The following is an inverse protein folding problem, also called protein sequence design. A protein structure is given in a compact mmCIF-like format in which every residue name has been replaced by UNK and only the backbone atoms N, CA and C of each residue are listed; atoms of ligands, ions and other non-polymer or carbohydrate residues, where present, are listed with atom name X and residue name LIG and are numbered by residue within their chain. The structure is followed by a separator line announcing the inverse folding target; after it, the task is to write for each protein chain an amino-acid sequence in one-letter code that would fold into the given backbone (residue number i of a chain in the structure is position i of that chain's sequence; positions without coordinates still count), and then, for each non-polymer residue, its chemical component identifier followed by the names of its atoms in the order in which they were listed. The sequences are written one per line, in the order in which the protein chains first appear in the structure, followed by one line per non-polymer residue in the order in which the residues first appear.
data_IF_098527324876
#
_entry.id   IF_098527324876
#
_cell.length_a   1.000
_cell.length_b   1.000
_cell.length_c   1.000
_cell.angle_alpha   90.00
_cell.angle_beta   90.00
_cell.angle_gamma   90.00
#
_symmetry.space_group_name_H-M   'P 1'
#
loop_
_entity.id
_entity.type
_entity.pdbx_description
1 polymer ?
#
# COMPACT_ATOMS: atom_id res chain seq x y z
N UNK A 1 -12.98 -1.91 23.06
CA UNK A 1 -12.12 -2.34 21.43
C UNK A 1 -12.32 -0.52 21.28
N UNK A 2 -10.80 -0.14 20.76
CA UNK A 2 -11.28 1.12 20.08
C UNK A 2 -12.14 1.02 18.86
N UNK A 3 -12.68 2.36 18.55
CA UNK A 3 -13.67 2.03 17.32
C UNK A 3 -13.01 2.10 15.96
N UNK A 4 -11.87 2.90 16.14
CA UNK A 4 -10.99 3.57 14.94
C UNK A 4 -10.16 2.08 14.50
N UNK A 5 -9.58 1.29 15.44
CA UNK A 5 -9.34 -0.10 15.29
C UNK A 5 -10.10 -1.18 14.60
N UNK A 6 -11.28 -1.07 14.58
CA UNK A 6 -12.44 -2.23 14.50
C UNK A 6 -12.41 -1.67 13.33
N UNK A 7 -12.87 -0.34 12.51
CA UNK A 7 -12.89 0.25 11.42
C UNK A 7 -11.81 -0.11 10.70
N UNK A 8 -10.56 -0.26 10.95
CA UNK A 8 -9.41 0.23 9.92
C UNK A 8 -9.32 -2.09 9.59
N UNK A 9 -9.54 -2.45 10.94
CA UNK A 9 -9.37 -4.05 10.67
C UNK A 9 -10.30 -4.45 9.31
N UNK A 10 -11.93 -3.61 9.49
CA UNK A 10 -13.21 -3.74 8.95
C UNK A 10 -12.43 -3.39 7.42
N UNK A 11 -12.13 -2.48 7.44
CA UNK A 11 -11.76 -1.70 6.48
C UNK A 11 -10.55 -2.71 5.58
N UNK A 12 -9.24 -2.82 6.01
CA UNK A 12 -8.73 -4.16 5.68
C UNK A 12 -8.68 -5.39 5.24
N UNK A 13 -9.82 -5.86 5.78
CA UNK A 13 -10.52 -7.19 5.68
C UNK A 13 -11.44 -6.97 4.25
N UNK A 14 -12.38 -6.48 4.13
CA UNK A 14 -12.53 -5.76 2.81
C UNK A 14 -12.09 -5.14 1.59
N UNK A 15 -11.16 -4.55 2.07
CA UNK A 15 -10.02 -4.20 0.99
C UNK A 15 -9.60 -5.96 0.50
N UNK A 16 -8.57 -6.59 1.22
CA UNK A 16 -8.06 -8.30 0.74
C UNK A 16 -9.41 -8.77 0.37
N UNK A 17 -10.82 -8.44 0.48
CA UNK A 17 -12.02 -9.19 -0.37
C UNK A 17 -12.08 -8.57 -1.69
N UNK A 18 -11.79 -7.26 -1.84
CA UNK A 18 -11.96 -6.62 -3.14
C UNK A 18 -10.57 -7.07 -4.16
N UNK A 19 -9.67 -7.22 -3.32
CA UNK A 19 -8.50 -7.52 -3.59
C UNK A 19 -8.33 -8.77 -4.99
N UNK A 20 -8.80 -9.91 -3.85
CA UNK A 20 -8.87 -11.19 -4.43
C UNK A 20 -9.72 -11.68 -5.31
N UNK A 21 -10.83 -10.59 -5.31
CA UNK A 21 -11.88 -10.56 -6.30
C UNK A 21 -11.16 -10.12 -7.34
N UNK A 22 -10.74 -9.10 -7.25
CA UNK A 22 -9.95 -8.35 -8.53
C UNK A 22 -8.73 -9.24 -9.19
N UNK A 23 -8.29 -10.12 -8.50
CA UNK A 23 -7.09 -11.31 -8.78
C UNK A 23 -7.90 -12.24 -9.28
N UNK A 24 -9.26 -12.50 -8.63
CA UNK A 24 -9.64 -13.82 -9.66
C UNK A 24 -11.35 -13.86 -9.76
N UNK A 25 -11.27 -12.89 -10.61
CA UNK A 25 -12.77 -12.98 -11.49
C UNK A 25 -13.69 -14.08 -11.41
N UNK A 26 -12.80 -15.30 -11.77
CA UNK A 26 -13.58 -16.63 -11.63
C UNK A 26 -14.16 -17.02 -10.52
N UNK A 27 -13.39 -16.42 -9.76
CA UNK A 27 -14.30 -16.85 -8.36
C UNK A 27 -15.59 -16.50 -7.94
N UNK A 28 -16.03 -15.58 -8.93
CA UNK A 28 -17.64 -15.36 -9.11
C UNK A 28 -18.26 -15.51 -9.97
N UNK A 29 -17.63 -16.45 -10.99
CA UNK A 29 -17.96 -16.54 -12.29
C UNK A 29 -18.69 -15.67 -13.76
N UNK A 30 -17.66 -14.96 -13.50
CA UNK A 30 -17.40 -13.50 -14.39
C UNK A 30 -17.11 -14.21 -15.73
N UNK A 31 -18.17 -14.85 -16.68
CA UNK A 31 -17.46 -14.85 -17.73
C UNK A 31 -16.87 -13.88 -18.39
N UNK A 32 -15.97 -14.48 -19.30
CA UNK A 32 -14.86 -13.60 -19.95
C UNK A 32 -15.48 -12.59 -21.11
N UNK A 33 -16.01 -11.34 -20.81
CA UNK A 33 -16.76 -10.50 -22.06
C UNK A 33 -16.29 -9.18 -21.71
N UNK A 34 -16.21 -8.71 -23.09
CA UNK A 34 -15.51 -7.74 -23.22
C UNK A 34 -15.82 -6.44 -22.03
N UNK A 35 -14.96 -5.53 -21.38
CA UNK A 35 -15.14 -4.78 -20.33
C UNK A 35 -14.95 -5.68 -19.12
N UNK A 36 -14.74 -6.86 -18.65
CA UNK A 36 -14.43 -7.15 -17.29
C UNK A 36 -13.39 -7.12 -16.84
N UNK A 37 -11.62 -6.89 -17.42
CA UNK A 37 -10.80 -6.49 -17.01
C UNK A 37 -10.76 -4.57 -16.77
N UNK A 38 -11.99 -4.17 -16.85
CA UNK A 38 -11.72 -2.57 -16.05
C UNK A 38 -12.19 -2.80 -14.91
N UNK A 39 -13.86 -3.73 -14.62
CA UNK A 39 -13.98 -3.72 -13.25
C UNK A 39 -13.11 -4.33 -12.61
N UNK A 40 -11.98 -5.07 -13.29
CA UNK A 40 -11.39 -6.11 -12.31
C UNK A 40 -9.67 -5.09 -12.02
N UNK A 41 -9.44 -4.39 -12.74
CA UNK A 41 -8.72 -3.59 -11.86
C UNK A 41 -9.03 -2.59 -11.06
N UNK A 42 -10.59 -2.05 -11.34
CA UNK A 42 -11.06 -1.07 -10.44
C UNK A 42 -11.24 -1.66 -9.05
N UNK A 43 -11.58 -3.29 -9.06
CA UNK A 43 -11.60 -3.98 -7.71
C UNK A 43 -10.70 -4.57 -7.14
N UNK A 44 -9.13 -4.86 -7.95
CA UNK A 44 -8.04 -4.47 -7.35
C UNK A 44 -7.41 -3.53 -6.67
N UNK A 45 -7.44 -2.07 -7.52
CA UNK A 45 -6.88 -1.45 -6.92
C UNK A 45 -8.28 -0.59 -5.97
N UNK A 46 -9.24 -0.80 -5.24
CA UNK A 46 -10.59 -0.27 -4.64
C UNK A 46 -9.52 -1.31 -3.23
N UNK A 47 -9.18 -2.99 -3.88
CA UNK A 47 -9.04 -3.61 -2.10
C UNK A 47 -7.41 -3.17 -1.99
N UNK A 48 -6.72 -2.76 -3.04
CA UNK A 48 -5.18 -2.62 -2.37
C UNK A 48 -4.98 -1.28 -1.94
N UNK A 49 -5.94 -0.34 -1.84
CA UNK A 49 -6.38 0.83 -1.24
C UNK A 49 -6.93 1.29 -0.14
N UNK A 50 -8.06 -0.07 0.24
CA UNK A 50 -8.54 -0.48 1.46
C UNK A 50 -7.22 -0.83 2.04
N UNK A 51 -6.56 -2.05 2.45
CA UNK A 51 -5.86 -2.75 2.38
C UNK A 51 -4.77 -2.22 3.29
N UNK A 52 -3.76 -1.00 2.45
CA UNK A 52 -3.16 0.10 3.19
C UNK A 52 -3.99 0.89 4.14
N UNK A 53 -4.84 1.68 3.19
CA UNK A 53 -5.35 2.74 4.35
C UNK A 53 -5.94 2.01 5.60
N UNK A 54 -6.46 1.05 5.60
CA UNK A 54 -6.66 0.51 7.15
C UNK A 54 -5.64 -0.36 7.56
N UNK A 55 -4.61 -0.71 6.99
CA UNK A 55 -3.22 -0.83 7.79
C UNK A 55 -2.97 -0.30 8.60
N UNK A 56 -2.95 1.34 7.95
CA UNK A 56 -2.25 2.86 8.42
C UNK A 56 -3.11 3.12 9.64
N UNK A 57 -4.69 2.61 9.22
CA UNK A 57 -5.63 3.52 10.43
C UNK A 57 -5.13 2.64 11.70
N UNK A 58 -5.44 1.29 11.87
CA UNK A 58 -5.43 0.15 12.83
C UNK A 58 -3.85 0.59 13.39
N UNK A 59 -2.80 0.78 12.90
CA UNK A 59 -1.30 1.52 12.91
C UNK A 59 -1.77 2.70 13.74
N UNK A 60 -1.97 3.79 13.50
CA UNK A 60 -2.27 4.88 13.88
C UNK A 60 -3.47 4.74 15.31
N UNK A 61 -4.42 3.62 15.54
CA UNK A 61 -5.24 3.52 16.53
C UNK A 61 -5.03 2.88 17.85
N UNK A 62 -3.82 2.04 17.51
CA UNK A 62 -3.11 1.25 18.54
C UNK A 62 -1.42 1.58 19.24
N UNK A 63 -0.99 2.43 18.23
CA UNK A 63 0.31 2.68 18.52
C UNK A 63 0.54 4.23 18.77
N UNK A 64 0.13 5.11 17.59
CA UNK A 64 -0.02 6.53 17.73
C UNK A 64 -0.84 7.78 18.08
N UNK A 65 -2.06 7.08 17.98
CA UNK A 65 -3.35 7.39 18.75
C UNK A 65 -2.73 8.89 20.07
N UNK A 66 -1.86 8.68 20.67
CA UNK A 66 -1.98 10.04 22.01
C UNK A 66 -0.43 10.03 22.10
N UNK A 67 0.11 9.77 20.36
CA UNK A 67 1.85 10.32 20.56
C UNK A 67 1.97 11.65 19.53
N UNK A 68 2.70 12.42 19.74
CA UNK A 68 3.26 13.73 18.52
C UNK A 68 3.97 13.15 17.17
N UNK A 69 3.80 13.93 16.52
CA UNK A 69 3.73 13.26 15.15
C UNK A 69 5.36 13.80 15.14
N UNK A 70 6.32 12.82 14.76
CA UNK A 70 7.39 12.26 14.03
C UNK A 70 7.49 12.50 12.63
N UNK A 71 8.95 13.06 12.49
CA UNK A 71 9.48 12.95 10.90
C UNK A 71 9.61 11.47 10.45
N UNK A 72 9.88 10.29 11.03
CA UNK A 72 9.91 9.45 10.44
C UNK A 72 8.26 8.69 10.21
N UNK A 73 7.18 8.95 11.04
CA UNK A 73 5.82 8.69 10.67
C UNK A 73 5.43 9.36 9.44
N UNK A 74 5.98 10.76 9.11
CA UNK A 74 5.12 11.48 8.12
C UNK A 74 6.27 10.90 6.98
N UNK A 75 7.52 10.43 6.68
CA UNK A 75 8.38 9.61 6.04
C UNK A 75 7.48 8.16 5.14
N UNK A 76 6.95 7.59 6.21
CA UNK A 76 6.07 6.21 6.39
C UNK A 76 5.04 6.27 5.86
N UNK A 77 4.31 7.53 6.08
CA UNK A 77 3.08 8.09 5.28
C UNK A 77 3.53 8.01 3.47
N UNK A 78 3.98 8.85 3.55
CA UNK A 78 4.33 9.36 1.74
C UNK A 78 5.30 7.93 0.95
N UNK A 79 5.98 7.72 1.69
CA UNK A 79 6.16 6.28 1.23
C UNK A 79 5.26 5.03 1.06
N UNK A 80 4.09 5.10 1.59
CA UNK A 80 3.14 4.25 1.65
C UNK A 80 2.07 4.74 0.36
N UNK A 81 2.28 6.12 0.53
CA UNK A 81 1.15 6.67 -0.70
C UNK A 81 1.78 6.32 -2.29
N UNK A 82 3.12 6.66 -2.33
CA UNK A 82 4.04 6.49 -3.37
C UNK A 82 3.77 5.46 -3.86
N UNK A 83 4.03 3.76 -3.39
CA UNK A 83 3.75 2.69 -3.26
C UNK A 83 2.05 2.60 -4.27
N UNK A 84 1.72 3.28 -3.28
CA UNK A 84 0.13 2.91 -3.89
C UNK A 84 -0.11 3.73 -5.31
N UNK A 85 0.38 4.83 -5.27
CA UNK A 85 0.39 5.45 -6.96
C UNK A 85 1.13 5.15 -7.89
N UNK A 86 2.19 4.62 -7.46
CA UNK A 86 3.16 3.51 -8.27
C UNK A 86 2.50 2.03 -8.89
N UNK A 87 1.16 1.53 -8.14
CA UNK A 87 0.71 0.04 -8.27
C UNK A 87 -0.72 0.90 -9.12
N UNK A 88 -1.49 1.74 -9.25
CA UNK A 88 -2.10 2.59 -10.07
C UNK A 88 -1.97 2.88 -11.63
N UNK A 89 -0.89 3.81 -11.25
CA UNK A 89 -0.24 3.84 -12.63
C UNK A 89 0.23 2.17 -13.28
N UNK A 90 0.62 1.30 -12.65
CA UNK A 90 0.89 0.20 -13.76
C UNK A 90 -0.56 -0.35 -13.64
N UNK A 91 -1.16 -0.64 -12.69
CA UNK A 91 -2.60 -1.19 -12.93
C UNK A 91 -3.72 -0.41 -14.38
N UNK A 92 -3.16 1.16 -14.48
CA UNK A 92 -4.20 1.67 -15.33
C UNK A 92 -3.39 1.62 -16.28
N UNK A 93 -1.78 1.12 -16.81
CA UNK A 93 -1.32 1.33 -18.01
C UNK A 93 -2.09 0.94 -19.23
N UNK A 94 -2.62 -0.54 -19.07
CA UNK A 94 -3.29 -0.38 -20.60
C UNK A 94 -4.69 -0.11 -20.62
N UNK A 95 -4.95 0.90 -19.85
CA UNK A 95 -6.55 1.65 -19.83
C UNK A 95 -6.27 2.84 -20.37
N UNK A 96 -4.90 3.19 -20.30
CA UNK A 96 -4.64 4.62 -20.87
C UNK A 96 -3.68 4.29 -22.20
N UNK A 97 -3.68 3.02 -22.66
CA UNK A 97 -2.85 2.68 -24.02
C UNK A 97 -1.84 2.55 -24.22
N UNK A 98 -0.82 2.36 -23.07
CA UNK A 98 0.73 2.81 -22.75
C UNK A 98 0.86 1.36 -22.53
N UNK A 99 -0.23 0.37 -22.76
CA UNK A 99 -0.22 -1.02 -22.12
C UNK A 99 0.21 -1.83 -23.19
N UNK A 100 0.85 -3.34 -22.67
CA UNK A 100 1.56 -4.35 -23.53
C UNK A 100 0.61 -5.15 -23.82
N UNK A 101 -0.86 -5.22 -23.92
CA UNK A 101 -1.69 -6.15 -24.24
C UNK A 101 -3.00 -5.45 -24.99
N UNK A 102 -3.09 -5.76 -26.22
CA UNK A 102 -4.26 -5.28 -26.88
C UNK A 102 -5.38 -6.42 -26.53
N UNK A 103 -6.58 -5.67 -26.25
CA UNK A 103 -7.55 -5.78 -25.32
C UNK A 103 -8.47 -7.47 -26.19
N UNK A 104 -7.49 -8.16 -27.44
CA UNK A 104 -8.61 -9.22 -28.02
C UNK A 104 -8.71 -10.79 -27.34
N UNK A 105 -7.90 -10.90 -26.02
CA UNK A 105 -7.52 -12.44 -25.94
C UNK A 105 -8.30 -11.92 -24.14
N UNK A 106 -9.16 -12.16 -23.54
CA UNK A 106 -9.89 -12.53 -22.00
C UNK A 106 -8.38 -12.07 -21.03
N UNK A 107 -7.31 -12.18 -21.38
CA UNK A 107 -6.35 -12.06 -20.51
C UNK A 107 -6.49 -10.77 -19.31
N UNK A 108 -6.05 -11.52 -17.84
CA UNK A 108 -6.66 -10.92 -16.88
C UNK A 108 -5.84 -8.98 -16.50
N UNK A 109 -4.26 -9.35 -16.89
CA UNK A 109 -3.59 -8.32 -17.01
C UNK A 109 -2.31 -8.57 -17.56
N UNK A 110 -1.32 -7.79 -18.25
CA UNK A 110 -0.38 -7.69 -18.70
C UNK A 110 0.66 -8.33 -17.19
N UNK A 111 1.85 -8.97 -17.40
CA UNK A 111 3.03 -9.86 -16.64
C UNK A 111 3.67 -8.56 -16.23
N UNK A 112 4.01 -7.41 -17.07
CA UNK A 112 4.64 -6.20 -16.76
C UNK A 112 3.74 -5.09 -15.57
N UNK A 113 2.46 -4.93 -15.76
CA UNK A 113 1.19 -4.48 -14.84
C UNK A 113 1.29 -5.42 -13.81
N UNK A 114 1.25 -6.64 -13.82
CA UNK A 114 1.07 -7.52 -12.41
C UNK A 114 2.46 -7.21 -11.59
N UNK A 115 3.72 -7.42 -12.31
CA UNK A 115 5.04 -6.82 -11.81
C UNK A 115 4.51 -5.91 -11.30
N UNK A 116 4.17 -4.27 -11.74
CA UNK A 116 4.69 -2.98 -11.38
C UNK A 116 3.60 -2.61 -9.80
N UNK A 117 2.31 -3.79 -10.20
CA UNK A 117 1.08 -3.54 -9.08
C UNK A 117 2.22 -4.51 -8.18
N UNK A 118 3.10 -5.50 -8.25
CA UNK A 118 3.48 -5.97 -7.27
C UNK A 118 4.96 -4.92 -6.67
N UNK A 119 5.80 -4.77 -7.15
CA UNK A 119 6.42 -3.31 -6.73
C UNK A 119 6.00 -2.35 -6.06
N UNK A 120 4.60 -1.73 -6.21
CA UNK A 120 3.57 -0.59 -6.14
C UNK A 120 3.59 -1.36 -4.43
N UNK A 121 2.80 -2.53 -4.09
CA UNK A 121 2.50 -3.03 -2.96
C UNK A 121 3.37 -3.52 -2.09
N UNK A 122 4.57 -3.88 -2.79
CA UNK A 122 5.56 -3.98 -1.39
C UNK A 122 6.11 -2.71 -0.98
N UNK A 123 6.58 -1.62 -2.07
CA UNK A 123 6.65 -0.58 -1.07
C UNK A 123 5.76 0.42 -0.47
N UNK A 124 4.28 0.38 -0.66
CA UNK A 124 3.46 0.26 0.41
C UNK A 124 3.37 -0.31 1.41
N UNK A 125 3.78 -1.43 1.85
CA UNK A 125 3.42 -2.37 2.58
C UNK A 125 5.24 -1.96 3.69
N UNK A 126 6.21 -1.60 3.17
CA UNK A 126 7.52 -0.93 3.31
C UNK A 126 7.13 0.15 4.27
N UNK A 127 6.12 1.23 3.43
CA UNK A 127 5.82 2.45 4.38
C UNK A 127 4.46 2.49 5.53
N UNK A 128 4.17 1.35 5.89
CA UNK A 128 3.08 0.83 6.61
C UNK A 128 4.05 0.64 7.86
N UNK A 129 5.03 -0.93 7.34
CA UNK A 129 6.34 -0.84 8.22
C UNK A 129 6.66 0.09 8.69
N UNK A 130 7.53 1.20 7.95
CA UNK A 130 8.08 2.17 8.50
C UNK A 130 7.46 3.33 9.22
N UNK A 131 6.24 3.37 8.96
CA UNK A 131 5.34 4.03 9.92
C UNK A 131 4.81 3.02 11.38
N UNK A 132 4.99 2.54 11.22
CA UNK A 132 4.83 1.36 12.68
C UNK A 132 5.77 0.95 13.36
N UNK A 133 7.12 1.40 12.75
CA UNK A 133 8.66 1.18 13.48
C UNK A 133 8.81 3.08 13.90
N UNK A 134 7.66 3.76 13.47
CA UNK A 134 8.68 5.11 13.56
C UNK A 134 9.39 5.60 14.49
N UNK A 135 8.91 5.40 15.75
CA UNK A 135 9.71 5.77 17.55
C UNK A 135 10.57 4.65 17.43
N UNK A 136 11.20 3.38 17.16
CA UNK A 136 11.94 2.61 17.27
C UNK A 136 12.98 3.34 16.48
N UNK A 137 12.97 4.01 15.22
CA UNK A 137 13.58 4.39 13.84
C UNK A 137 14.25 5.99 14.72
N UNK A 138 13.26 6.80 15.03
CA UNK A 138 13.67 7.87 15.99
C UNK A 138 14.74 7.61 16.53
N UNK A 139 14.47 6.83 17.64
CA UNK A 139 15.47 6.99 18.98
C UNK A 139 16.49 6.27 18.01
N UNK A 140 16.77 5.27 17.42
CA UNK A 140 18.16 4.53 16.71
C UNK A 140 19.01 5.85 16.11
N UNK A 141 18.13 6.74 15.25
CA UNK A 141 18.74 7.68 14.55
C UNK A 141 19.29 8.67 15.66
N UNK A 142 18.54 9.15 17.10
CA UNK A 142 19.47 9.99 17.80
C UNK A 142 20.15 9.59 18.57
N UNK A 143 20.43 8.09 18.90
CA UNK A 143 21.37 8.00 19.08
C UNK A 143 22.82 7.63 18.69
N UNK A 144 22.76 7.85 17.57
CA UNK A 144 22.91 7.84 16.19
C UNK A 144 24.27 9.76 16.23
N UNK A 145 23.23 10.44 15.83
CA UNK A 145 23.79 11.70 16.37
C UNK A 145 24.77 12.14 17.35
N UNK A 146 24.34 11.72 18.83
CA UNK A 146 25.00 12.06 19.85
C UNK A 146 26.17 11.43 19.73
N UNK A 147 26.47 9.84 19.41
CA UNK A 147 27.40 9.38 18.62
C UNK A 147 28.44 9.91 17.78
N UNK A 148 28.25 10.82 17.05
CA UNK A 148 28.86 11.26 15.77
C UNK A 148 28.74 12.77 15.88
N UNK A 149 27.94 13.26 16.73
CA UNK A 149 27.84 14.11 16.61
C UNK A 149 29.21 15.16 16.99
N UNK A 150 29.16 16.56 16.82
CA UNK A 150 30.40 17.05 16.76
C UNK A 150 31.36 17.78 18.51
N UNK A 151 30.84 16.69 19.41
CA UNK A 151 31.39 17.39 20.49
C UNK A 151 32.01 15.62 20.84
N UNK A 152 32.85 15.16 20.36
CA UNK A 152 33.36 14.39 20.71
C UNK A 152 34.94 14.40 20.17
N UNK A 153 35.16 15.37 19.70
CA UNK A 153 36.73 16.05 19.87
C UNK A 153 37.43 16.72 20.79
N UNK A 154 37.05 16.40 22.20
CA UNK A 154 37.27 17.45 22.79
C UNK A 154 37.80 16.48 24.36
N UNK A 155 37.77 15.43 24.29
CA UNK A 155 38.44 14.54 25.44
C UNK A 155 39.02 13.78 24.94
#
# INVERSE_FOLDING_TARGET
MNRLAQIGVLGSAAGGVFFFLGLFPFSVSADATPGVGVIQIGSVLTGLFLLVAGAYLVVYALIHRDQPRSLMRDIGVRLGMTGLVFAAAALLADVMGFGSHEVQDGSLFGWLQALGMLIGFLIASIGVLVYATAEALNAWLESLTQNFGPGNEQQ
#
